data_IF_432316071143
#
_entry.id   IF_432316071143
#
_cell.length_a   1.000
_cell.length_b   1.000
_cell.length_c   1.000
_cell.angle_alpha   90.00
_cell.angle_beta   90.00
_cell.angle_gamma   90.00
#
_symmetry.space_group_name_H-M   'P 1'
#
loop_
_entity.id
_entity.type
_entity.pdbx_description
1 polymer ?
#
# COMPACT_ATOMS: atom_id res chain seq x y z
N UNK A 1 4.23 -35.41 -9.88
CA UNK A 1 4.69 -34.09 -8.80
C UNK A 1 5.11 -33.12 -9.73
N UNK A 2 4.26 -31.91 -9.59
CA UNK A 2 4.27 -30.77 -10.53
C UNK A 2 5.99 -30.20 -10.07
N UNK A 3 6.65 -29.63 -11.09
CA UNK A 3 7.75 -29.01 -11.11
C UNK A 3 8.21 -27.91 -9.92
N UNK A 4 9.19 -27.80 -9.53
CA UNK A 4 9.36 -27.47 -8.35
C UNK A 4 10.18 -26.15 -8.85
N UNK A 5 9.26 -24.80 -8.94
CA UNK A 5 9.62 -23.03 -9.50
C UNK A 5 10.37 -22.48 -8.91
N UNK A 6 11.41 -21.82 -9.31
CA UNK A 6 12.31 -21.14 -8.43
C UNK A 6 10.82 -20.02 -7.96
N UNK A 7 11.22 -18.73 -7.04
CA UNK A 7 10.90 -17.77 -6.63
C UNK A 7 10.73 -16.76 -8.01
N UNK A 8 9.66 -15.98 -7.89
CA UNK A 8 9.19 -14.94 -9.06
C UNK A 8 9.80 -13.58 -8.51
N UNK A 9 9.95 -12.30 -8.90
CA UNK A 9 9.94 -11.23 -8.21
C UNK A 9 9.51 -9.95 -9.61
N UNK A 10 8.09 -9.23 -8.66
CA UNK A 10 8.20 -7.56 -9.61
C UNK A 10 8.79 -6.79 -8.96
N UNK A 11 9.91 -5.96 -9.31
CA UNK A 11 10.11 -5.27 -8.91
C UNK A 11 9.87 -3.72 -9.66
N UNK A 12 10.26 -2.38 -9.53
CA UNK A 12 9.79 -1.13 -10.76
C UNK A 12 10.68 -0.21 -10.91
N UNK A 13 10.40 0.31 -11.49
CA UNK A 13 11.30 1.92 -12.26
C UNK A 13 10.50 3.07 -11.07
N UNK A 14 9.51 2.68 -10.36
CA UNK A 14 9.11 3.94 -10.12
C UNK A 14 8.18 3.10 -8.76
N UNK A 15 7.44 4.31 -7.60
CA UNK A 15 6.33 3.57 -6.95
C UNK A 15 4.66 3.63 -8.08
N UNK A 16 4.03 2.91 -7.73
CA UNK A 16 2.85 2.78 -8.56
C UNK A 16 2.62 2.50 -9.71
N UNK A 17 3.58 1.62 -10.57
CA UNK A 17 3.88 0.98 -11.75
C UNK A 17 3.62 0.01 -11.81
N UNK A 18 2.82 -0.12 -10.68
CA UNK A 18 1.40 -1.34 -10.88
C UNK A 18 2.13 -2.82 -10.60
N UNK A 19 3.45 -2.79 -9.36
CA UNK A 19 3.92 -4.54 -9.03
C UNK A 19 2.90 -5.48 -8.27
N UNK A 20 2.06 -4.37 -7.87
CA UNK A 20 0.86 -5.23 -6.64
C UNK A 20 0.12 -6.02 -6.86
N UNK A 21 -0.45 -5.48 -8.66
CA UNK A 21 -1.69 -5.82 -9.39
C UNK A 21 -1.07 -7.09 -10.04
N UNK A 22 0.34 -6.82 -10.60
CA UNK A 22 0.78 -7.59 -11.20
C UNK A 22 1.01 -8.94 -10.55
N UNK A 23 1.28 -8.25 -9.29
CA UNK A 23 1.84 -9.42 -8.15
C UNK A 23 0.79 -10.32 -7.35
N UNK A 24 -0.54 -9.88 -7.81
CA UNK A 24 -1.88 -10.72 -7.63
C UNK A 24 -2.12 -11.56 -8.79
N UNK A 25 -1.84 -10.80 -9.88
CA UNK A 25 -2.09 -11.79 -10.93
C UNK A 25 -1.41 -13.10 -11.23
N UNK A 26 0.09 -12.68 -10.85
CA UNK A 26 0.74 -13.98 -10.92
C UNK A 26 0.37 -15.04 -9.83
N UNK A 27 0.14 -14.42 -8.97
CA UNK A 27 -0.33 -15.41 -7.48
C UNK A 27 -1.39 -16.05 -7.99
N UNK A 28 -2.64 -15.61 -9.06
CA UNK A 28 -3.97 -15.98 -9.05
C UNK A 28 -3.28 -17.25 -10.98
N UNK A 29 -2.43 -17.04 -11.56
CA UNK A 29 -2.24 -17.33 -12.72
C UNK A 29 -1.48 -18.89 -11.89
N UNK A 30 -0.74 -19.05 -11.32
CA UNK A 30 0.06 -19.78 -10.55
C UNK A 30 -1.08 -20.91 -9.78
N UNK A 31 -2.01 -20.52 -8.90
CA UNK A 31 -3.35 -21.27 -8.42
C UNK A 31 -3.71 -21.81 -9.71
N UNK A 32 -4.34 -21.10 -10.67
CA UNK A 32 -4.93 -21.98 -11.93
C UNK A 32 -4.25 -22.86 -12.53
N UNK A 33 -2.93 -23.17 -12.81
CA UNK A 33 -1.89 -23.80 -13.13
C UNK A 33 -1.43 -24.81 -11.90
N UNK A 34 -2.23 -24.92 -11.16
CA UNK A 34 -2.13 -25.86 -10.20
C UNK A 34 -1.17 -25.94 -9.54
N UNK A 35 -0.64 -24.82 -8.67
CA UNK A 35 0.73 -24.83 -7.88
C UNK A 35 -0.09 -24.44 -6.73
N UNK A 36 0.77 -24.17 -5.77
CA UNK A 36 0.24 -23.48 -4.67
C UNK A 36 1.40 -22.59 -4.17
N UNK A 37 0.89 -21.03 -4.91
CA UNK A 37 1.89 -20.50 -4.70
C UNK A 37 1.56 -19.26 -3.70
N UNK A 38 2.23 -18.47 -2.80
CA UNK A 38 2.12 -17.44 -1.55
C UNK A 38 3.03 -16.45 -2.32
N UNK A 39 2.65 -15.45 -1.71
CA UNK A 39 2.75 -13.93 -1.96
C UNK A 39 4.18 -13.61 -0.41
N UNK A 40 4.71 -12.61 -1.28
CA UNK A 40 5.88 -12.33 -0.08
C UNK A 40 6.21 -10.98 -0.83
N UNK A 41 6.67 -9.82 0.59
CA UNK A 41 7.15 -8.88 1.05
C UNK A 41 7.85 -8.05 1.85
N UNK A 42 9.11 -8.29 1.90
CA UNK A 42 9.65 -8.40 2.82
C UNK A 42 9.38 -7.23 4.08
N UNK A 43 9.40 -6.06 3.28
CA UNK A 43 8.92 -4.67 4.29
C UNK A 43 7.79 -4.47 3.13
N UNK A 44 6.59 -3.78 4.09
CA UNK A 44 5.78 -2.63 3.39
C UNK A 44 5.40 -1.62 4.13
N UNK A 45 4.88 -0.35 4.00
CA UNK A 45 4.81 0.63 4.12
C UNK A 45 3.61 0.98 3.93
N UNK A 46 2.71 1.21 5.10
CA UNK A 46 0.92 1.39 4.30
C UNK A 46 0.22 1.81 5.86
N UNK A 47 -0.58 2.43 6.21
CA UNK A 47 -2.09 3.01 6.97
C UNK A 47 -2.68 1.72 6.51
N UNK A 48 -3.10 1.10 5.89
CA UNK A 48 -3.82 -0.11 5.32
C UNK A 48 -3.32 -1.44 5.93
N UNK A 49 -4.29 -1.79 6.59
CA UNK A 49 -3.51 -3.68 7.45
C UNK A 49 -4.81 -3.75 7.56
N UNK A 50 -4.52 -5.41 7.82
CA UNK A 50 -5.79 -6.06 8.18
C UNK A 50 -4.78 -7.43 9.12
N UNK A 51 -6.20 -7.96 10.17
CA UNK A 51 -5.57 -8.81 10.94
C UNK A 51 -5.64 -10.08 11.05
N UNK A 52 -4.46 -10.90 10.41
CA UNK A 52 -4.68 -12.06 10.25
C UNK A 52 -5.33 -13.32 11.09
N UNK A 53 -5.65 -14.29 10.65
CA UNK A 53 -6.24 -15.78 11.71
C UNK A 53 -5.54 -15.81 12.51
N UNK A 54 -4.02 -15.36 12.81
CA UNK A 54 -2.99 -15.73 14.00
C UNK A 54 -3.00 -14.77 14.63
N UNK A 55 -4.01 -13.69 14.62
CA UNK A 55 -3.80 -12.71 15.51
C UNK A 55 -2.70 -11.95 15.88
N UNK A 56 -1.89 -11.85 13.82
CA UNK A 56 -1.18 -10.92 13.75
C UNK A 56 -1.59 -10.04 12.82
N UNK A 57 -0.95 -8.91 12.47
CA UNK A 57 -0.99 -7.67 11.35
C UNK A 57 -0.06 -7.66 10.14
N UNK A 58 -0.37 -7.39 9.47
CA UNK A 58 0.19 -7.44 7.88
C UNK A 58 -0.05 -6.32 7.05
N UNK A 59 0.12 -5.81 6.47
CA UNK A 59 -0.26 -4.81 4.95
C UNK A 59 -1.34 -5.19 3.85
N UNK A 60 -2.05 -4.62 3.55
CA UNK A 60 -3.73 -4.58 2.74
C UNK A 60 -3.04 -5.45 1.97
N UNK A 61 -2.11 -5.29 0.88
CA UNK A 61 -1.78 -5.62 -0.67
C UNK A 61 -1.44 -6.43 -0.38
N UNK A 62 -1.18 -7.44 0.45
CA UNK A 62 -0.15 -8.77 0.53
C UNK A 62 -1.66 -10.14 1.10
N UNK A 63 -2.65 -9.37 1.23
CA UNK A 63 -3.98 -9.99 1.85
C UNK A 63 -4.84 -10.08 0.64
N UNK A 64 -4.69 -8.95 -0.34
CA UNK A 64 -5.35 -9.54 -1.50
C UNK A 64 -4.40 -10.47 -2.55
N UNK A 65 -3.25 -10.60 -2.33
CA UNK A 65 -2.57 -11.16 -3.08
C UNK A 65 -2.39 -12.91 -2.19
N UNK A 66 -2.73 -12.63 -1.05
CA UNK A 66 -3.12 -14.09 -0.26
C UNK A 66 -4.43 -15.02 -0.54
N UNK A 67 -5.37 -14.18 -1.08
CA UNK A 67 -6.66 -14.52 -1.39
C UNK A 67 -6.65 -14.62 -2.97
N UNK A 68 -5.68 -14.08 -4.13
CA UNK A 68 -5.42 -14.23 -5.36
C UNK A 68 -4.86 -15.90 -5.43
N UNK A 69 -4.27 -16.33 -4.43
CA UNK A 69 -3.58 -17.60 -4.35
C UNK A 69 -4.56 -18.66 -3.72
N UNK A 70 -5.82 -18.06 -3.42
CA UNK A 70 -6.91 -19.03 -2.42
C UNK A 70 -5.82 -19.60 -1.28
N UNK A 71 -4.88 -18.89 -0.08
CA UNK A 71 -4.66 -18.94 1.03
C UNK A 71 -5.10 -18.32 1.94
N UNK A 72 -5.18 -18.51 3.35
CA UNK A 72 -5.14 -17.30 4.51
C UNK A 72 -3.78 -16.74 4.29
N UNK A 73 -4.72 -15.43 4.62
CA UNK A 73 -3.30 -14.31 4.93
C UNK A 73 -2.73 -15.12 6.06
N UNK A 74 -1.06 -14.80 6.25
CA UNK A 74 -0.09 -14.82 7.25
C UNK A 74 0.82 -13.54 7.51
N UNK A 75 1.35 -13.54 8.87
CA UNK A 75 1.95 -12.42 8.80
C UNK A 75 3.90 -12.86 8.05
N UNK A 76 3.70 -14.45 7.98
CA UNK A 76 5.02 -14.23 6.70
C UNK A 76 5.33 -13.88 6.04
N UNK A 77 3.64 -13.56 5.28
CA UNK A 77 3.96 -12.81 3.58
C UNK A 77 4.27 -11.33 3.92
N UNK A 78 4.19 -10.63 4.88
CA UNK A 78 4.48 -9.57 5.28
C UNK A 78 5.78 -9.33 6.81
N UNK A 79 6.49 -9.57 6.72
CA UNK A 79 6.71 -9.46 7.90
C UNK A 79 7.72 -8.56 8.93
N UNK A 80 7.76 -7.30 8.01
CA UNK A 80 7.61 -5.80 8.44
C UNK A 80 6.59 -4.83 7.72
N UNK A 81 6.25 -4.74 8.74
CA UNK A 81 5.15 -3.80 8.24
C UNK A 81 5.53 -2.37 9.35
N UNK A 82 5.49 -0.79 8.25
CA UNK A 82 5.96 0.18 8.58
C UNK A 82 4.70 0.93 8.77
N UNK A 83 4.29 1.21 9.75
CA UNK A 83 3.09 2.51 9.71
C UNK A 83 3.53 4.15 10.12
N UNK A 84 3.51 4.92 9.59
CA UNK A 84 3.50 6.44 9.45
C UNK A 84 2.51 7.17 10.91
N UNK A 85 3.58 7.28 11.46
CA UNK A 85 3.17 8.02 13.01
C UNK A 85 3.25 9.71 12.49
N UNK A 86 4.43 9.84 12.15
CA UNK A 86 3.96 11.12 11.46
C UNK A 86 5.22 11.31 10.79
N UNK A 87 5.63 12.81 10.05
CA UNK A 87 6.39 13.02 9.33
C UNK A 87 8.33 12.28 9.36
N UNK A 88 8.31 12.20 10.68
CA UNK A 88 9.58 11.78 11.13
C UNK A 88 9.93 10.25 11.66
N UNK A 89 8.49 9.43 11.82
CA UNK A 89 9.03 8.48 12.45
C UNK A 89 7.73 7.43 11.82
N UNK A 90 7.72 6.17 12.14
CA UNK A 90 6.94 4.70 12.08
C UNK A 90 6.80 3.89 13.13
N UNK A 91 5.47 3.04 13.47
CA UNK A 91 5.31 2.25 14.36
C UNK A 91 5.76 1.74 13.22
N UNK A 92 6.76 0.39 13.87
CA UNK A 92 7.23 -0.80 13.05
C UNK A 92 6.37 -1.98 13.91
N UNK A 93 5.66 -2.52 12.93
CA UNK A 93 4.98 -4.06 13.26
C UNK A 93 6.09 -5.58 12.32
N UNK A 94 6.66 -6.13 13.60
CA UNK A 94 7.62 -7.48 13.09
C UNK A 94 6.78 -8.37 13.30
N UNK A 95 6.90 -9.52 12.35
CA UNK A 95 6.16 -10.51 12.19
C UNK A 95 4.69 -10.60 13.02
N UNK A 96 4.05 -9.39 12.77
CA UNK A 96 2.57 -9.61 12.78
C UNK A 96 2.44 -8.67 14.33
N UNK A 97 3.40 -8.54 15.11
CA UNK A 97 3.34 -7.33 16.01
C UNK A 97 4.06 -6.14 16.35
N UNK A 98 3.85 -5.24 16.91
CA UNK A 98 4.40 -4.08 17.26
C UNK A 98 4.66 -4.23 18.30
N UNK A 99 6.43 -3.88 17.69
CA UNK A 99 7.85 -3.95 18.40
C UNK A 99 8.01 -2.02 18.84
N UNK A 100 7.44 -1.52 18.76
CA UNK A 100 8.29 0.24 19.22
C UNK A 100 7.96 1.51 18.04
N UNK A 101 7.91 2.46 17.89
CA UNK A 101 8.24 3.19 17.04
C UNK A 101 9.67 3.73 16.81
N UNK A 102 9.93 4.02 15.88
CA UNK A 102 11.33 4.10 15.28
C UNK A 102 11.61 5.52 14.57
N UNK A 103 12.05 6.20 14.21
CA UNK A 103 12.86 7.35 13.77
C UNK A 103 13.15 7.42 12.24
N UNK A 104 12.93 8.10 11.42
CA UNK A 104 13.38 8.03 9.94
C UNK A 104 14.69 7.57 10.59
N UNK A 105 15.61 8.71 11.17
CA UNK A 105 16.88 8.54 11.55
C UNK A 105 17.31 7.20 12.33
N UNK A 106 16.35 6.85 12.79
CA UNK A 106 17.39 5.79 13.63
C UNK A 106 16.81 4.56 12.82
N UNK A 107 15.59 4.39 12.28
CA UNK A 107 15.56 3.37 10.78
C UNK A 107 16.94 3.64 9.41
N UNK A 108 17.11 4.39 9.03
CA UNK A 108 18.22 4.75 8.05
C UNK A 108 19.12 4.86 9.01
N UNK A 109 19.44 5.32 9.86
CA UNK A 109 20.67 5.42 10.46
C UNK A 109 21.47 4.25 10.99
N UNK A 110 21.00 3.39 11.94
CA UNK A 110 21.36 2.26 12.69
C UNK A 110 21.46 1.06 11.80
N UNK A 111 22.33 0.40 10.89
CA UNK A 111 22.73 -0.17 10.26
C UNK A 111 22.55 -2.10 10.71
N UNK A 112 22.94 -2.14 12.29
CA UNK A 112 22.48 -3.41 13.02
C UNK A 112 20.82 -3.63 13.26
N UNK A 113 20.19 -2.55 13.40
CA UNK A 113 18.25 -2.67 13.16
C UNK A 113 18.29 -3.47 11.72
N UNK A 114 18.36 -2.77 10.85
CA UNK A 114 17.86 -3.04 9.50
C UNK A 114 18.65 -4.47 8.71
N UNK A 115 19.33 -4.91 9.44
CA UNK A 115 20.67 -6.11 9.17
C UNK A 115 19.27 -7.41 10.04
N UNK A 116 18.72 -6.97 11.21
CA UNK A 116 18.24 -7.60 12.14
C UNK A 116 16.60 -7.98 11.75
N UNK A 117 15.96 -6.83 10.98
CA UNK A 117 14.59 -6.93 10.04
C UNK A 117 15.01 -7.62 9.01
N UNK A 118 16.27 -7.80 8.26
CA UNK A 118 16.77 -8.26 6.95
C UNK A 118 16.16 -9.83 7.28
N UNK A 119 16.59 -10.26 8.63
CA UNK A 119 17.08 -11.62 8.63
C UNK A 119 15.89 -12.14 9.00
N UNK A 120 14.78 -11.42 9.92
CA UNK A 120 13.37 -12.28 10.42
C UNK A 120 12.75 -12.17 8.94
N UNK A 121 13.09 -11.03 7.85
CA UNK A 121 12.62 -11.33 6.63
C UNK A 121 12.85 -12.50 5.76
N UNK A 122 13.90 -12.56 5.79
CA UNK A 122 14.42 -14.06 5.40
C UNK A 122 14.01 -15.17 5.87
N UNK A 123 13.79 -15.38 7.25
CA UNK A 123 13.41 -16.50 8.39
C UNK A 123 12.16 -17.18 7.96
N UNK A 124 11.47 -15.44 7.40
CA UNK A 124 9.58 -15.31 7.64
C UNK A 124 9.44 -16.32 5.80
N UNK A 125 10.12 -15.56 4.86
CA UNK A 125 10.38 -16.25 3.33
C UNK A 125 10.84 -17.69 3.50
N UNK A 126 11.68 -18.28 4.45
CA UNK A 126 12.15 -19.35 4.19
C UNK A 126 11.23 -20.31 5.20
N UNK A 127 10.17 -19.54 5.57
CA UNK A 127 9.03 -20.82 6.10
C UNK A 127 7.56 -20.70 5.31
N UNK A 128 7.57 -19.79 4.75
CA UNK A 128 6.78 -19.18 3.81
C UNK A 128 6.93 -20.69 2.46
N UNK A 129 8.71 -20.68 2.28
CA UNK A 129 9.06 -21.51 0.91
C UNK A 129 9.31 -23.09 1.08
N UNK A 130 9.01 -22.90 2.43
CA UNK A 130 8.95 -24.61 2.58
C UNK A 130 7.22 -24.99 2.56
N UNK A 131 6.27 -24.52 2.83
CA UNK A 131 5.29 -24.67 2.60
C UNK A 131 4.45 -24.34 1.11
N UNK A 132 4.92 -23.63 0.30
CA UNK A 132 4.52 -22.83 -0.87
C UNK A 132 5.63 -23.19 -1.92
N UNK A 133 4.76 -23.56 -3.01
CA UNK A 133 5.59 -22.96 -4.68
C UNK A 133 4.63 -22.53 -5.75
N UNK A 134 4.94 -21.66 -6.34
CA UNK A 134 6.36 -20.75 -6.06
C UNK A 134 5.91 -19.60 -5.70
N UNK A 135 7.20 -18.92 -4.69
CA UNK A 135 7.12 -17.97 -3.89
C UNK A 135 7.30 -16.85 -4.82
N UNK A 136 5.69 -15.93 -4.95
CA UNK A 136 5.99 -14.17 -5.65
C UNK A 136 5.94 -13.19 -4.65
N UNK A 137 7.28 -12.59 -5.31
CA UNK A 137 7.88 -12.03 -4.49
C UNK A 137 7.47 -10.00 -4.81
N UNK A 138 7.33 -9.31 -4.42
CA UNK A 138 7.21 -7.86 -4.26
C UNK A 138 8.11 -6.69 -3.90
N UNK A 139 8.83 -6.20 -5.01
CA UNK A 139 9.41 -5.00 -4.55
C UNK A 139 8.45 -3.75 -3.85
N UNK A 140 9.78 -2.88 -3.23
CA UNK A 140 9.18 -1.35 -2.79
C UNK A 140 9.52 -0.11 -3.51
N UNK A 141 8.59 0.58 -4.14
CA UNK A 141 9.14 1.82 -4.96
C UNK A 141 9.81 1.44 -6.15
N UNK A 142 11.21 2.44 -6.00
CA UNK A 142 11.75 2.25 -7.48
C UNK A 142 13.17 1.52 -6.99
N UNK A 143 13.94 0.27 -7.96
CA UNK A 143 15.04 0.08 -7.79
C UNK A 143 16.33 0.52 -8.10
N UNK A 144 15.84 2.10 -8.33
CA UNK A 144 17.24 3.11 -8.98
C UNK A 144 17.46 4.15 -7.71
N UNK A 145 16.51 3.89 -6.60
CA UNK A 145 16.84 4.85 -5.62
C UNK A 145 18.62 4.71 -4.89
N UNK A 146 18.90 5.28 -5.73
CA UNK A 146 20.81 4.79 -5.13
C UNK A 146 21.33 5.52 -3.72
N UNK A 147 20.65 5.81 -3.16
CA UNK A 147 20.58 6.51 -1.65
C UNK A 147 19.98 5.56 -0.54
N UNK A 148 18.87 4.71 -0.83
CA UNK A 148 18.86 3.61 -0.13
C UNK A 148 19.22 2.28 -0.47
N UNK A 149 19.65 2.51 -1.28
CA UNK A 149 20.85 0.66 -1.80
C UNK A 149 21.13 -0.07 -0.95
N UNK A 150 21.98 0.51 -0.13
CA UNK A 150 22.53 -0.37 1.04
C UNK A 150 21.56 -1.22 1.91
N UNK A 151 20.45 -0.03 2.27
CA UNK A 151 19.69 -0.33 3.80
C UNK A 151 18.36 -1.11 3.15
N UNK A 152 18.34 -1.25 1.73
CA UNK A 152 16.83 -1.63 1.14
C UNK A 152 16.53 -2.95 1.51
N UNK A 153 15.73 -3.25 2.08
CA UNK A 153 15.63 -5.03 2.50
C UNK A 153 14.77 -5.55 1.67
N UNK A 154 14.27 -5.11 0.68
CA UNK A 154 12.67 -5.27 -0.16
C UNK A 154 13.41 -5.57 -1.51
N UNK A 155 14.23 -4.77 -2.24
CA UNK A 155 14.11 -5.16 -3.30
C UNK A 155 15.10 -6.40 -4.04
N UNK A 156 16.25 -5.46 -4.47
CA UNK A 156 17.15 -6.78 -4.89
C UNK A 156 18.08 -7.15 -4.39
N UNK A 157 18.35 -6.88 -3.07
CA UNK A 157 18.57 -7.78 -1.92
C UNK A 157 17.86 -8.92 -1.71
N UNK A 158 17.22 -8.30 -1.89
CA UNK A 158 15.73 -9.91 -1.22
C UNK A 158 15.57 -10.99 -2.70
N UNK A 159 16.01 -10.06 -4.03
CA UNK A 159 16.20 -10.73 -5.31
C UNK A 159 17.28 -12.01 -4.87
N UNK A 160 18.18 -11.49 -4.60
CA UNK A 160 19.50 -11.85 -4.75
C UNK A 160 18.99 -13.08 -3.66
N UNK A 161 19.24 -12.88 -2.35
CA UNK A 161 19.01 -13.84 -1.05
C UNK A 161 17.67 -15.13 -1.72
N UNK A 162 16.63 -14.44 -2.31
CA UNK A 162 15.91 -15.66 -2.11
C UNK A 162 16.09 -16.23 -3.81
N UNK A 163 17.14 -16.18 -4.63
CA UNK A 163 17.67 -16.53 -5.97
C UNK A 163 16.58 -15.84 -6.95
N UNK A 164 15.68 -15.29 -6.94
CA UNK A 164 14.61 -14.88 -7.08
C UNK A 164 14.99 -14.45 -8.83
N UNK A 165 14.00 -14.82 -9.79
CA UNK A 165 13.34 -14.76 -11.36
C UNK A 165 13.07 -13.60 -11.36
N UNK A 166 13.33 -12.32 -11.43
CA UNK A 166 13.31 -10.66 -11.16
C UNK A 166 12.73 -10.32 -13.00
N UNK A 167 11.92 -9.72 -12.52
CA UNK A 167 11.06 -8.80 -13.80
C UNK A 167 10.98 -7.65 -12.85
N UNK A 168 11.45 -6.30 -14.17
CA UNK A 168 11.40 -4.87 -13.82
C UNK A 168 9.69 -4.64 -14.70
N UNK A 169 8.41 -3.93 -13.91
CA UNK A 169 7.63 -3.55 -14.19
C UNK A 169 7.95 -1.83 -14.26
N UNK A 170 7.56 -1.49 -15.28
CA UNK A 170 7.20 0.34 -16.31
C UNK A 170 6.39 0.31 -16.50
N UNK A 171 6.03 1.60 -16.08
CA UNK A 171 4.66 2.53 -16.26
C UNK A 171 5.27 3.27 -17.35
N UNK A 172 4.29 3.15 -18.63
CA UNK A 172 4.34 3.58 -19.76
C UNK A 172 3.29 4.87 -19.86
N UNK A 173 2.41 5.11 -18.98
CA UNK A 173 1.09 5.62 -19.37
C UNK A 173 1.87 7.23 -18.80
N UNK A 174 2.97 7.20 -17.44
CA UNK A 174 3.42 8.69 -17.26
C UNK A 174 4.67 8.97 -18.39
N UNK A 175 4.63 8.40 -19.47
CA UNK A 175 6.19 8.81 -20.27
C UNK A 175 7.46 8.38 -19.97
N UNK A 176 8.31 8.69 -21.05
CA UNK A 176 9.21 8.14 -20.71
C UNK A 176 10.14 7.13 -20.29
N UNK A 177 9.35 6.04 -20.59
CA UNK A 177 9.19 4.77 -20.42
C UNK A 177 11.06 4.16 -20.68
N UNK A 178 11.36 4.27 -22.33
CA UNK A 178 12.72 3.86 -22.57
C UNK A 178 13.67 4.60 -21.37
N UNK A 179 13.70 5.83 -21.15
CA UNK A 179 14.61 6.14 -20.37
C UNK A 179 14.39 6.15 -18.82
N UNK A 180 13.45 5.54 -18.17
CA UNK A 180 13.10 4.91 -16.89
C UNK A 180 13.74 3.61 -16.67
N UNK A 181 13.67 2.51 -17.95
CA UNK A 181 13.57 1.31 -18.11
C UNK A 181 15.49 1.14 -17.87
N UNK A 182 16.21 1.99 -19.02
CA UNK A 182 17.55 1.88 -19.25
C UNK A 182 17.91 2.74 -17.84
N UNK A 183 17.72 3.47 -17.62
CA UNK A 183 18.25 4.43 -16.08
C UNK A 183 18.91 3.20 -14.97
N UNK A 184 17.18 3.00 -15.33
CA UNK A 184 17.37 1.42 -13.88
C UNK A 184 18.08 0.91 -14.05
N UNK A 185 17.96 -0.16 -15.26
CA UNK A 185 19.00 -1.38 -15.42
C UNK A 185 20.29 -0.90 -15.79
N UNK A 186 20.52 0.11 -15.64
CA UNK A 186 21.97 0.64 -15.97
C UNK A 186 22.49 0.95 -14.62
N UNK A 187 22.17 1.43 -13.81
CA UNK A 187 22.25 1.71 -12.59
C UNK A 187 22.15 0.34 -11.45
N UNK A 188 21.87 -0.54 -12.03
CA UNK A 188 22.06 -2.16 -11.11
C UNK A 188 23.84 -2.56 -11.71
N UNK A 189 23.75 -3.47 -10.11
CA UNK A 189 25.26 -3.68 -9.40
C UNK A 189 25.17 -5.26 -10.41
N UNK A 190 26.54 -5.67 -10.97
CA UNK A 190 26.50 -6.95 -11.97
C UNK A 190 25.73 -8.10 -11.24
N UNK A 191 25.45 -8.21 -9.80
CA UNK A 191 25.06 -9.60 -9.46
C UNK A 191 23.75 -8.90 -9.60
N UNK A 192 23.03 -7.29 -9.10
CA UNK A 192 21.58 -7.56 -9.36
C UNK A 192 21.17 -7.44 -11.07
N UNK A 193 21.69 -7.16 -11.73
CA UNK A 193 21.29 -7.34 -13.11
C UNK A 193 21.09 -8.80 -13.81
N UNK A 194 22.33 -9.62 -12.88
CA UNK A 194 21.84 -10.92 -13.22
C UNK A 194 20.75 -11.72 -13.00
N UNK A 195 20.16 -11.52 -11.74
CA UNK A 195 18.61 -11.43 -11.45
C UNK A 195 17.89 -11.26 -12.41
N UNK A 196 17.82 -10.30 -13.03
CA UNK A 196 16.83 -9.88 -14.11
C UNK A 196 16.50 -10.57 -15.49
N UNK A 197 15.22 -11.14 -15.49
CA UNK A 197 14.80 -11.92 -16.29
C UNK A 197 13.84 -11.46 -17.44
N UNK A 198 13.22 -10.13 -17.44
CA UNK A 198 12.50 -9.34 -18.15
C UNK A 198 12.10 -8.04 -17.68
N UNK A 199 12.23 -7.50 -18.62
CA UNK A 199 10.73 -6.37 -18.36
C UNK A 199 9.40 -6.20 -18.69
N UNK A 200 8.49 -5.90 -17.91
CA UNK A 200 7.10 -5.62 -18.22
C UNK A 200 6.76 -3.97 -18.16
N UNK A 201 6.16 -3.84 -19.62
CA UNK A 201 5.47 -2.81 -19.77
C UNK A 201 4.16 -2.55 -19.68
N UNK A 202 3.67 -1.84 -18.25
CA UNK A 202 2.44 -1.84 -17.45
C UNK A 202 1.79 -0.70 -17.79
N UNK A 203 0.55 -0.52 -18.22
CA UNK A 203 -0.57 0.55 -18.16
C UNK A 203 -0.26 1.00 -19.68
N UNK A 204 -0.47 0.43 -20.66
CA UNK A 204 -0.05 0.79 -21.62
C UNK A 204 -1.74 0.94 -22.55
N UNK A 205 -1.95 2.14 -23.02
CA UNK A 205 -3.42 2.38 -23.84
C UNK A 205 -2.95 2.33 -25.34
N UNK A 206 -4.36 1.92 -26.10
CA UNK A 206 -4.70 1.29 -27.05
C UNK A 206 -3.66 -0.06 -27.73
N UNK A 207 -3.33 -0.36 -28.89
CA UNK A 207 -2.58 -1.20 -29.33
C UNK A 207 -1.78 -1.44 -29.25
N UNK A 208 -1.11 -2.64 -28.55
CA UNK A 208 0.09 -2.92 -27.78
C UNK A 208 0.97 -3.42 -28.59
N UNK A 209 0.06 -3.94 -30.33
CA UNK A 209 1.24 -4.43 -31.32
C UNK A 209 2.19 -3.31 -31.66
N UNK A 210 1.29 -1.90 -31.52
CA UNK A 210 2.18 -0.67 -32.02
C UNK A 210 3.66 -0.34 -30.84
N UNK A 211 3.76 -1.35 -30.13
CA UNK A 211 5.12 -1.45 -29.10
C UNK A 211 5.75 -2.35 -29.75
N UNK A 212 5.81 -3.03 -30.62
CA UNK A 212 6.74 -4.15 -31.17
C UNK A 212 8.26 -3.52 -31.42
N UNK A 213 8.62 -2.40 -32.27
CA UNK A 213 9.79 -2.09 -32.32
C UNK A 213 10.29 -1.42 -30.57
N UNK A 214 9.23 -0.91 -29.98
CA UNK A 214 9.90 -0.50 -28.72
C UNK A 214 10.40 -1.80 -27.92
N UNK A 215 9.69 -3.34 -27.86
CA UNK A 215 10.33 -4.06 -27.47
C UNK A 215 12.01 -4.68 -27.89
N UNK A 216 11.86 -4.09 -29.26
CA UNK A 216 13.40 -4.27 -30.00
C UNK A 216 14.54 -3.37 -29.27
N UNK A 217 14.18 -1.72 -29.53
CA UNK A 217 14.88 -0.92 -28.90
C UNK A 217 15.15 -1.21 -27.34
N UNK A 218 14.31 -1.09 -26.45
CA UNK A 218 14.48 -1.67 -24.76
C UNK A 218 15.26 -2.75 -24.91
N UNK A 219 15.37 -3.76 -25.88
CA UNK A 219 16.05 -5.22 -25.55
C UNK A 219 18.14 -5.08 -25.93
N UNK A 220 17.61 -4.11 -27.28
CA UNK A 220 19.23 -3.63 -27.73
C UNK A 220 19.73 -2.67 -26.60
N UNK A 221 18.85 -2.13 -26.24
CA UNK A 221 19.88 -0.81 -24.97
C UNK A 221 20.15 -1.44 -23.96
N UNK A 222 19.37 -2.67 -23.19
CA UNK A 222 19.23 -2.80 -22.12
C UNK A 222 19.83 -4.47 -22.00
N UNK A 223 20.01 -5.38 -23.18
CA UNK A 223 21.08 -6.46 -22.80
C UNK A 223 19.38 -7.62 -22.66
N UNK A 224 18.21 -7.03 -22.02
CA UNK A 224 17.10 -7.30 -21.20
C UNK A 224 15.81 -7.78 -22.28
N UNK A 225 15.17 -8.56 -22.43
CA UNK A 225 14.29 -8.72 -23.29
C UNK A 225 12.69 -7.84 -22.54
N UNK A 226 11.77 -7.62 -23.44
CA UNK A 226 10.54 -6.91 -22.67
C UNK A 226 9.85 -8.39 -22.97
N UNK A 227 9.39 -8.70 -22.18
CA UNK A 227 8.61 -9.90 -22.01
C UNK A 227 7.08 -9.82 -22.00
N UNK A 228 6.58 -8.97 -21.44
CA UNK A 228 4.92 -8.40 -21.54
C UNK A 228 5.02 -6.87 -21.77
N UNK A 229 3.50 -6.85 -22.64
CA UNK A 229 3.24 -5.43 -22.72
C UNK A 229 1.57 -5.50 -22.33
N UNK A 230 1.44 -4.77 -20.83
CA UNK A 230 0.35 -5.20 -19.84
C UNK A 230 -0.83 -4.02 -20.61
N UNK A 231 -1.69 -4.20 -21.16
CA UNK A 231 -2.84 -2.96 -21.44
C UNK A 231 -3.40 -2.56 -20.19
N UNK A 232 -3.74 -1.45 -19.70
CA UNK A 232 -4.25 -0.37 -18.92
C UNK A 232 -5.76 -0.85 -18.49
N UNK A 233 -6.15 -1.60 -16.96
CA UNK A 233 -6.64 -2.09 -16.99
C UNK A 233 -8.25 -0.67 -16.03
N UNK A 234 -9.34 -0.85 -16.97
CA UNK A 234 -10.48 0.10 -16.07
C UNK A 234 -11.20 -0.40 -15.55
N UNK A 235 -11.32 -1.99 -15.11
CA UNK A 235 -12.35 -2.37 -14.35
C UNK A 235 -11.77 -3.24 -13.20
N UNK A 236 -10.15 -3.20 -13.04
CA UNK A 236 -9.37 -4.07 -11.90
C UNK A 236 -10.25 -2.74 -10.87
N UNK A 237 -10.92 -3.94 -9.73
CA UNK A 237 -11.11 -3.24 -8.31
C UNK A 237 -10.48 -4.03 -6.86
N UNK A 238 -8.59 -3.59 -7.56
CA UNK A 238 -8.14 -4.44 -6.14
C UNK A 238 -7.87 -2.71 -5.32
N UNK A 239 -8.38 -3.49 -4.05
CA UNK A 239 -7.39 -2.28 -3.05
C UNK A 239 -6.07 -1.47 -2.96
N UNK A 240 -6.30 -0.29 -3.02
CA UNK A 240 -5.26 0.33 -3.04
C UNK A 240 -4.23 0.47 -1.83
N UNK A 241 -2.79 0.58 -1.92
CA UNK A 241 -2.33 0.26 -0.96
C UNK A 241 -1.90 1.67 -0.41
N UNK A 242 -1.64 2.74 -0.97
CA UNK A 242 -1.68 4.11 -0.47
C UNK A 242 -2.92 5.28 -0.54
N UNK A 243 -2.57 6.20 0.72
CA UNK A 243 -3.70 6.92 0.63
C UNK A 243 -3.84 8.26 -0.33
N UNK A 244 -2.52 8.28 -1.23
CA UNK A 244 -2.09 9.30 -2.14
C UNK A 244 -2.85 9.07 -3.49
N UNK A 245 -3.48 7.80 -3.58
CA UNK A 245 -4.50 7.68 -4.83
C UNK A 245 -5.96 8.13 -3.96
N UNK A 246 -6.11 8.60 -3.10
CA UNK A 246 -7.11 9.22 -2.43
C UNK A 246 -7.44 11.27 -2.67
N UNK A 247 -6.53 10.79 -2.92
CA UNK A 247 -6.03 12.64 -3.92
C UNK A 247 -6.36 12.55 -5.15
N UNK A 248 -6.94 11.51 -5.95
CA UNK A 248 -6.96 11.34 -7.12
C UNK A 248 -8.45 11.04 -7.50
N UNK A 249 -9.00 10.86 -6.29
CA UNK A 249 -10.52 10.72 -6.06
C UNK A 249 -10.97 11.74 -6.21
N UNK A 250 -11.36 13.05 -7.43
CA UNK A 250 -12.28 13.99 -7.61
C UNK A 250 -14.07 13.90 -7.50
N UNK A 251 -14.17 13.01 -6.75
CA UNK A 251 -15.88 12.83 -6.71
C UNK A 251 -16.39 14.10 -5.70
N UNK A 252 -17.25 14.94 -5.60
CA UNK A 252 -17.91 15.87 -5.15
C UNK A 252 -19.39 15.55 -4.82
N UNK A 253 -20.02 16.39 -4.55
CA UNK A 253 -21.70 16.15 -4.61
C UNK A 253 -22.60 15.67 -5.62
N UNK A 254 -23.14 14.97 -5.36
CA UNK A 254 -24.05 14.19 -6.73
C UNK A 254 -25.59 14.29 -6.44
N UNK A 255 -26.29 15.27 -7.25
CA UNK A 255 -28.22 14.75 -7.15
C UNK A 255 -28.14 13.26 -7.74
N UNK A 256 -29.56 13.34 -6.78
CA UNK A 256 -30.14 12.35 -7.17
C UNK A 256 -29.42 10.37 -6.46
N UNK A 257 -28.53 10.92 -5.20
CA UNK A 257 -27.79 9.84 -4.52
C UNK A 257 -27.36 10.11 -3.31
N UNK A 258 -27.31 9.05 -2.68
CA UNK A 258 -27.21 9.49 -1.26
C UNK A 258 -25.45 9.51 -1.08
N UNK A 259 -25.25 10.93 -0.28
CA UNK A 259 -24.04 11.95 -0.53
C UNK A 259 -23.25 11.74 0.89
N UNK A 260 -21.79 10.74 0.75
CA UNK A 260 -21.47 10.20 1.53
C UNK A 260 -19.92 10.89 1.61
N UNK A 261 -20.02 11.88 2.47
CA UNK A 261 -18.67 12.65 2.60
C UNK A 261 -17.44 12.42 3.84
N UNK A 262 -16.57 11.64 3.48
CA UNK A 262 -15.46 10.64 4.45
C UNK A 262 -14.93 12.18 4.53
N UNK A 263 -14.33 12.12 5.83
CA UNK A 263 -13.80 13.56 6.03
C UNK A 263 -11.96 12.71 5.90
N UNK A 264 -11.21 13.30 5.08
CA UNK A 264 -9.97 13.28 4.65
C UNK A 264 -8.85 13.64 6.04
N UNK A 265 -8.36 12.42 6.48
CA UNK A 265 -7.61 12.50 7.31
C UNK A 265 -6.06 12.62 6.99
N UNK A 266 -5.24 13.31 7.46
CA UNK A 266 -3.83 13.38 6.94
C UNK A 266 -3.30 11.64 7.58
N UNK A 267 -3.63 11.11 8.17
CA UNK A 267 -3.43 10.32 8.89
C UNK A 267 -4.08 9.21 8.74
N UNK A 268 -5.40 9.01 7.87
CA UNK A 268 -6.14 8.00 8.12
C UNK A 268 -6.00 6.55 7.41
N UNK A 269 -6.26 5.49 8.71
CA UNK A 269 -6.40 3.99 8.14
C UNK A 269 -7.55 3.43 7.73
N UNK A 270 -7.09 2.30 6.88
CA UNK A 270 -8.21 1.67 6.17
C UNK A 270 -9.31 2.26 5.66
N UNK A 271 -8.71 3.15 4.69
CA UNK A 271 -9.68 3.72 3.77
C UNK A 271 -10.26 2.93 2.71
N UNK A 272 -10.08 1.69 2.47
CA UNK A 272 -10.24 0.68 2.11
C UNK A 272 -11.89 0.29 2.37
N UNK A 273 -11.72 0.05 3.77
CA UNK A 273 -13.18 0.09 4.48
C UNK A 273 -14.40 0.77 3.68
N UNK A 274 -14.39 1.82 3.07
CA UNK A 274 -15.61 2.40 2.56
C UNK A 274 -15.62 2.14 0.76
N UNK A 275 -14.84 1.20 0.53
CA UNK A 275 -15.06 0.42 -0.95
C UNK A 275 -15.98 0.49 -1.17
N UNK A 276 -17.09 -0.59 -0.07
CA UNK A 276 -18.44 -1.02 -0.40
C UNK A 276 -19.01 0.31 -0.72
N UNK A 277 -18.95 1.28 -0.49
CA UNK A 277 -20.00 2.31 -0.63
C UNK A 277 -19.78 2.74 -2.22
N UNK A 278 -18.41 2.32 -2.96
CA UNK A 278 -18.43 2.80 -4.70
C UNK A 278 -19.14 1.32 -5.21
N UNK A 279 -19.62 0.36 -4.66
CA UNK A 279 -20.12 -0.82 -5.30
C UNK A 279 -21.82 -0.57 -5.16
N UNK A 280 -22.11 0.16 -4.66
CA UNK A 280 -23.48 0.39 -4.55
C UNK A 280 -24.22 1.90 -5.11
N UNK A 281 -24.53 2.01 -6.61
CA UNK A 281 -24.88 2.60 -7.27
C UNK A 281 -26.15 3.89 -6.66
N UNK A 282 -26.46 3.55 -5.16
CA UNK A 282 -27.28 4.26 -4.50
C UNK A 282 -27.06 5.39 -3.24
N UNK A 283 -25.29 5.01 -3.36
CA UNK A 283 -24.53 5.86 -2.93
C UNK A 283 -23.13 6.87 -3.84
N UNK A 284 -22.81 7.99 -3.31
CA UNK A 284 -21.57 8.67 -3.57
C UNK A 284 -20.85 9.01 -2.37
N UNK A 285 -19.93 8.00 -2.39
CA UNK A 285 -18.85 8.06 -1.70
C UNK A 285 -17.83 9.58 -2.07
N UNK A 286 -17.35 10.56 -1.33
CA UNK A 286 -16.28 11.34 -1.55
C UNK A 286 -15.56 11.60 -0.22
N UNK A 287 -14.47 11.66 -1.01
CA UNK A 287 -12.96 12.25 0.21
C UNK A 287 -13.38 13.43 0.69
N UNK A 288 -13.26 14.23 1.69
CA UNK A 288 -13.32 15.85 1.39
C UNK A 288 -12.71 16.39 2.81
N UNK A 289 -12.00 17.66 2.46
CA UNK A 289 -11.54 18.51 3.39
C UNK A 289 -12.61 19.56 3.40
N UNK A 290 -13.01 19.77 2.39
CA UNK A 290 -13.52 20.78 2.07
C UNK A 290 -15.44 21.60 3.38
N UNK A 291 -15.12 22.65 3.63
CA UNK A 291 -16.41 22.32 4.79
C UNK A 291 -17.86 22.79 4.17
N UNK A 292 -18.16 23.36 2.45
CA UNK A 292 -19.08 23.17 2.15
C UNK A 292 -19.86 21.62 1.64
N UNK A 293 -18.93 20.85 0.96
CA UNK A 293 -19.45 19.63 1.17
C UNK A 293 -19.54 18.83 2.42
N UNK A 294 -18.71 18.96 3.07
CA UNK A 294 -19.13 17.93 4.44
C UNK A 294 -20.74 18.84 4.65
N UNK A 295 -20.76 19.95 4.70
CA UNK A 295 -22.50 20.65 5.37
C UNK A 295 -23.52 19.83 4.18
N UNK A 296 -22.97 20.00 2.77
CA UNK A 296 -24.23 19.14 1.82
C UNK A 296 -24.65 17.38 1.62
N UNK A 297 -23.45 17.27 2.39
CA UNK A 297 -23.80 15.65 2.98
C UNK A 297 -24.92 14.92 3.66
N UNK A 298 -25.47 13.97 2.89
CA UNK A 298 -26.55 13.19 3.51
C UNK A 298 -26.10 12.53 4.74
N UNK A 299 -24.45 11.90 4.79
CA UNK A 299 -24.20 10.95 5.53
C UNK A 299 -22.47 11.56 5.90
N UNK A 300 -21.86 11.71 6.83
CA UNK A 300 -20.51 12.23 7.44
C UNK A 300 -19.70 11.00 8.11
N UNK A 301 -18.93 10.32 7.65
CA UNK A 301 -17.90 9.54 8.11
C UNK A 301 -16.47 10.30 8.43
N UNK A 302 -16.30 10.28 9.85
CA UNK A 302 -15.11 10.16 10.19
C UNK A 302 -14.42 8.68 10.48
N UNK A 303 -13.36 8.74 9.50
CA UNK A 303 -12.79 7.46 9.15
C UNK A 303 -11.99 6.93 10.69
N UNK A 304 -11.19 5.60 10.78
CA UNK A 304 -9.92 5.45 11.07
C UNK A 304 -8.96 6.49 11.34
N UNK A 305 -7.99 6.41 12.07
CA UNK A 305 -6.89 7.29 12.11
C UNK A 305 -5.07 6.69 12.82
N UNK A 306 -4.54 6.93 12.44
CA UNK A 306 -3.36 6.16 13.04
C UNK A 306 -2.92 7.49 14.33
N UNK A 307 -3.24 8.65 14.32
CA UNK A 307 -3.17 9.17 15.08
C UNK A 307 -4.15 10.34 15.63
N UNK A 308 -4.80 9.65 16.20
CA UNK A 308 -6.55 10.45 16.40
C UNK A 308 -6.20 11.66 16.99
N UNK A 309 -5.38 11.88 18.42
CA UNK A 309 -5.27 13.26 18.53
C UNK A 309 -4.65 14.35 17.60
N UNK A 310 -3.44 13.84 16.89
CA UNK A 310 -3.38 14.87 16.03
C UNK A 310 -4.15 14.85 15.31
N UNK A 311 -4.70 14.17 14.48
CA UNK A 311 -5.86 14.37 13.47
C UNK A 311 -6.82 15.39 14.17
N UNK A 312 -7.37 15.19 15.05
CA UNK A 312 -8.33 15.51 15.85
C UNK A 312 -8.03 17.52 16.30
N UNK A 313 -6.92 17.67 16.66
CA UNK A 313 -6.43 18.68 16.55
C UNK A 313 -6.47 19.73 14.90
N UNK A 314 -6.29 18.58 14.14
CA UNK A 314 -5.88 19.25 12.70
C UNK A 314 -7.38 19.83 12.33
N UNK A 315 -8.23 18.61 12.41
CA UNK A 315 -9.53 19.11 11.75
C UNK A 315 -10.28 20.08 12.54
N UNK A 316 -10.09 20.52 13.74
CA UNK A 316 -10.07 21.46 14.73
C UNK A 316 -10.07 22.79 14.36
N UNK A 317 -8.61 22.81 14.23
CA UNK A 317 -7.76 23.69 13.39
C UNK A 317 -8.29 24.68 12.29
N UNK A 318 -8.22 23.82 11.35
CA UNK A 318 -9.42 24.23 10.27
C UNK A 318 -10.47 24.22 9.81
N UNK A 319 -11.70 24.55 11.09
CA UNK A 319 -12.70 24.42 11.08
C UNK A 319 -13.74 23.25 10.70
N UNK A 320 -13.15 22.16 10.34
CA UNK A 320 -13.92 20.93 9.53
C UNK A 320 -14.90 20.13 11.01
N UNK A 321 -14.10 20.15 12.64
CA UNK A 321 -14.81 19.82 12.93
C UNK A 321 -15.74 20.33 13.93
N UNK A 322 -16.12 21.32 13.53
CA UNK A 322 -16.81 22.72 13.99
C UNK A 322 -18.17 22.36 12.83
N UNK A 323 -17.18 22.27 11.51
CA UNK A 323 -18.74 21.64 10.19
C UNK A 323 -19.37 20.57 10.42
N UNK A 324 -18.91 19.48 11.22
CA UNK A 324 -19.20 18.23 11.53
C UNK A 324 -20.53 18.11 12.56
N UNK A 325 -20.05 18.92 13.40
CA UNK A 325 -21.27 19.50 14.90
C UNK A 325 -21.92 20.00 14.43
N UNK A 326 -22.12 20.91 13.48
CA UNK A 326 -22.99 21.78 12.73
C UNK A 326 -24.12 20.94 11.86
N UNK A 327 -23.57 19.78 11.10
CA UNK A 327 -24.33 19.01 10.53
C UNK A 327 -24.75 18.05 11.46
N UNK A 328 -24.52 17.39 12.00
CA UNK A 328 -25.04 16.55 13.19
C UNK A 328 -26.22 17.53 13.68
N UNK A 329 -26.20 18.92 13.97
CA UNK A 329 -27.19 19.61 15.04
C UNK A 329 -28.33 19.94 13.85
N UNK A 330 -28.16 19.80 12.40
CA UNK A 330 -29.04 20.30 11.20
C UNK A 330 -29.79 18.37 10.93
N UNK A 331 -29.73 17.76 12.04
CA UNK A 331 -30.13 16.27 11.68
C UNK A 331 -29.52 15.39 11.03
N UNK A 332 -28.05 15.37 10.40
CA UNK A 332 -27.15 14.85 9.48
C UNK A 332 -26.97 13.60 10.05
N UNK A 333 -26.56 12.61 9.87
CA UNK A 333 -26.10 11.27 9.85
C UNK A 333 -24.63 11.29 9.85
N UNK A 334 -23.71 11.23 11.75
CA UNK A 334 -22.51 11.15 11.57
C UNK A 334 -21.84 10.00 12.11
N UNK A 335 -21.46 9.24 11.21
CA UNK A 335 -20.89 8.19 11.73
C UNK A 335 -19.05 8.00 12.00
N UNK A 336 -18.57 7.15 13.06
CA UNK A 336 -17.52 7.65 13.92
C UNK A 336 -16.97 5.72 13.14
N UNK A 337 -16.01 5.53 13.02
CA UNK A 337 -15.01 3.86 12.31
C UNK A 337 -13.46 4.74 13.49
N UNK A 338 -13.28 3.43 14.09
CA UNK A 338 -12.17 3.29 15.00
C UNK A 338 -11.45 4.61 15.54
N UNK A 339 -10.59 4.94 15.35
CA UNK A 339 -10.41 6.86 16.05
C UNK A 339 -11.29 7.64 15.22
N UNK A 340 -12.08 7.52 14.28
CA UNK A 340 -12.85 8.52 14.08
C UNK A 340 -14.16 8.72 14.92
N UNK A 341 -14.39 7.40 15.50
CA UNK A 341 -15.48 7.12 16.50
C UNK A 341 -14.86 7.44 18.28
N UNK A 342 -13.89 7.51 18.34
CA UNK A 342 -13.14 8.21 19.10
C UNK A 342 -13.04 9.07 19.18
N UNK A 343 -12.80 9.86 18.19
CA UNK A 343 -12.80 11.90 18.26
C UNK A 343 -14.21 12.09 18.43
N UNK A 344 -15.55 11.56 18.07
CA UNK A 344 -16.71 11.66 18.85
C UNK A 344 -16.62 11.61 19.90
N UNK A 345 -16.26 11.01 21.06
CA UNK A 345 -16.29 10.87 22.43
C UNK A 345 -15.76 12.50 22.91
N UNK A 346 -16.16 13.02 24.19
CA UNK A 346 -16.16 14.47 25.22
C UNK A 346 -14.67 14.60 25.77
N UNK A 347 -14.01 13.29 25.85
CA UNK A 347 -12.53 13.55 26.15
C UNK A 347 -11.62 12.39 25.35
N UNK A 348 -10.69 12.84 25.18
CA UNK A 348 -9.73 11.81 24.40
C UNK A 348 -8.20 11.77 25.35
N UNK A 349 -7.73 10.64 25.80
CA UNK A 349 -6.81 10.83 26.75
C UNK A 349 -5.62 9.64 26.35
N UNK A 350 -4.33 10.46 26.15
CA UNK A 350 -3.22 9.52 26.36
C UNK A 350 -2.06 9.69 26.96
N UNK A 351 -2.24 9.06 28.25
CA UNK A 351 -1.41 9.20 29.44
C UNK A 351 -0.48 8.63 29.28
N UNK A 352 0.36 7.38 28.23
CA UNK A 352 1.33 7.11 27.98
C UNK A 352 2.14 8.09 27.00
N UNK A 353 1.32 8.72 26.59
CA UNK A 353 1.94 10.46 25.24
C UNK A 353 2.34 9.25 24.08
N UNK A 354 1.83 7.74 23.88
CA UNK A 354 2.30 7.53 22.61
C UNK A 354 1.98 8.27 21.20
N UNK A 355 0.69 8.57 21.14
CA UNK A 355 0.45 9.63 20.09
C UNK A 355 0.94 11.12 20.37
N UNK A 356 1.41 11.06 21.22
CA UNK A 356 2.49 12.58 21.98
C UNK A 356 1.40 13.70 22.27
N UNK A 357 0.13 13.78 23.23
CA UNK A 357 -0.28 14.66 23.67
C UNK A 357 -0.57 13.76 24.52
N UNK A 358 -1.03 14.75 25.51
CA UNK A 358 -1.50 14.20 26.99
C UNK A 358 -3.03 13.89 27.52
N UNK A 359 -3.56 15.13 27.00
CA UNK A 359 -4.96 14.77 26.95
C UNK A 359 -5.59 16.02 25.84
N UNK A 360 -6.48 16.16 24.94
CA UNK A 360 -7.70 17.00 24.64
C UNK A 360 -8.96 16.40 25.05
N UNK A 361 -9.25 17.91 25.77
CA UNK A 361 -10.93 17.73 26.22
C UNK A 361 -11.97 18.02 24.59
N UNK A 362 -12.67 17.55 24.43
CA UNK A 362 -13.46 17.61 23.48
C UNK A 362 -14.72 18.20 23.49
N UNK A 363 -15.12 19.25 22.87
CA UNK A 363 -16.29 19.94 23.00
C UNK A 363 -17.33 19.26 21.95
N UNK A 364 -17.58 18.06 22.35
CA UNK A 364 -17.84 16.49 22.24
C UNK A 364 -18.98 16.86 21.03
N UNK A 365 -18.84 16.71 19.58
CA UNK A 365 -19.29 16.40 17.92
C UNK A 365 -20.61 15.69 18.63
N UNK A 366 -21.12 14.71 20.00
CA UNK A 366 -22.47 14.21 20.59
C UNK A 366 -22.83 14.21 21.64
N UNK A 367 -22.13 15.45 22.82
CA UNK A 367 -23.08 16.35 24.00
C UNK A 367 -24.10 16.82 23.43
N UNK A 368 -25.06 16.74 22.69
CA UNK A 368 -26.51 17.25 22.98
C UNK A 368 -27.81 16.05 23.10
#
# INVERSE_FOLDING_TARGET
MKQHLKPIMFVGTCSDAGKSVINAAFCRIFKQDGYQPAPFKAQNMSLNSFSTPEGGEMGRAQVVQAEACGIAPHTDMNPVLLKPTNDKSSQVVLNGRPVGNMSAKDYFGVQNQKEALFREAIEAFRRLEARYNPIVLEGAGSISELNLRDRDITNMRMAIQADASTYLVADIDRGGVFGSVYGTIALLKPEERAQMKGVIINKFRGDASLFEEGRTILKELTGIPVVGVIPWFRDIKIEEEDSVALDMKTNTWQDGKINVAIILLKRMSNFTDFDVLDMDPRFNPYYTSNIDEIEKADIILLPGSKNTLADLQSIRANGIADAVVRAAKKGKKVIGICGGYQMMGARLEDPEGIEGFSTLENKSICSQ
#
